data_IF_335152216956
#
_entry.id   IF_335152216956
#
_cell.length_a   1.000
_cell.length_b   1.000
_cell.length_c   1.000
_cell.angle_alpha   90.00
_cell.angle_beta   90.00
_cell.angle_gamma   90.00
#
_symmetry.space_group_name_H-M   'P 1'
#
loop_
_entity.id
_entity.type
_entity.pdbx_description
1 polymer ?
#
# COMPACT_ATOMS: atom_id res chain seq x y z
N UNK A 1 -24.32 -19.06 14.28
CA UNK A 1 -23.79 -17.50 14.84
C UNK A 1 -22.24 -18.35 15.60
N UNK A 2 -21.19 -18.24 14.38
CA UNK A 2 -20.01 -19.07 14.41
C UNK A 2 -19.24 -18.19 15.42
N UNK A 3 -18.69 -18.28 16.55
CA UNK A 3 -17.95 -17.47 17.62
C UNK A 3 -16.53 -17.43 16.98
N UNK A 4 -16.05 -18.21 15.80
CA UNK A 4 -14.77 -17.87 15.79
C UNK A 4 -14.11 -16.43 14.30
N UNK A 5 -15.46 -16.25 14.32
CA UNK A 5 -15.15 -14.76 13.22
C UNK A 5 -14.60 -13.83 13.31
N UNK A 6 -14.27 -13.31 14.39
CA UNK A 6 -13.31 -12.16 15.11
C UNK A 6 -11.63 -12.20 15.14
N UNK A 7 -11.76 -13.70 15.21
CA UNK A 7 -10.38 -13.89 15.21
C UNK A 7 -9.36 -13.73 13.49
N UNK A 8 -9.94 -14.07 12.50
CA UNK A 8 -9.44 -14.34 11.57
C UNK A 8 -9.48 -13.19 10.71
N UNK A 9 -10.45 -11.81 10.91
CA UNK A 9 -10.79 -10.65 10.37
C UNK A 9 -9.19 -10.02 10.87
N UNK A 10 -8.62 -10.62 12.03
CA UNK A 10 -7.92 -9.55 12.43
C UNK A 10 -6.53 -9.51 11.58
N UNK A 11 -6.12 -11.05 11.28
CA UNK A 11 -5.04 -11.74 10.22
C UNK A 11 -5.17 -11.07 9.53
N UNK A 12 -6.64 -10.88 8.22
CA UNK A 12 -6.58 -10.33 7.29
C UNK A 12 -6.08 -9.06 7.24
N UNK A 13 -6.80 -8.24 8.02
CA UNK A 13 -6.32 -6.72 8.42
C UNK A 13 -5.14 -6.64 8.77
N UNK A 14 -4.19 -7.18 9.75
CA UNK A 14 -2.93 -7.34 10.08
C UNK A 14 -1.92 -7.13 8.62
N UNK A 15 -2.59 -8.16 7.69
CA UNK A 15 -1.60 -8.68 6.83
C UNK A 15 -1.94 -7.48 5.99
N UNK A 16 -3.14 -6.71 5.66
CA UNK A 16 -3.36 -5.44 4.93
C UNK A 16 -2.86 -4.64 5.46
N UNK A 17 -2.18 -4.03 6.52
CA UNK A 17 -1.71 -3.09 7.63
C UNK A 17 -0.16 -3.08 7.00
N UNK A 18 0.54 -4.63 7.19
CA UNK A 18 2.10 -4.89 7.00
C UNK A 18 2.23 -4.50 5.18
N UNK A 19 0.96 -5.11 4.42
CA UNK A 19 0.90 -4.97 3.59
C UNK A 19 1.22 -3.52 2.77
N UNK A 20 0.56 -2.72 2.97
CA UNK A 20 0.62 -0.86 3.11
C UNK A 20 0.94 -0.62 3.59
N UNK A 21 1.56 -0.59 4.61
CA UNK A 21 2.63 1.02 5.67
C UNK A 21 3.88 -0.19 5.51
N UNK A 22 4.56 -1.30 5.23
CA UNK A 22 5.60 -2.27 6.00
C UNK A 22 6.49 -2.46 4.82
N UNK A 23 5.42 -2.61 3.27
CA UNK A 23 6.20 -2.81 2.23
C UNK A 23 6.72 -1.63 1.68
N UNK A 24 8.18 -2.10 1.05
CA UNK A 24 8.29 -1.04 0.36
C UNK A 24 8.11 -0.36 -0.78
N UNK A 25 7.76 0.52 -1.44
CA UNK A 25 6.84 0.92 -2.37
C UNK A 25 7.72 1.04 -3.70
N UNK A 26 9.28 2.37 -3.83
CA UNK A 26 10.01 2.18 -4.20
C UNK A 26 11.42 2.08 -3.82
N UNK A 27 12.44 1.15 -4.91
CA UNK A 27 13.12 1.42 -4.87
C UNK A 27 14.05 2.26 -5.85
N UNK A 28 14.76 2.97 -5.55
CA UNK A 28 15.61 4.19 -6.34
C UNK A 28 17.01 4.40 -6.41
N UNK A 29 17.62 4.88 -7.54
CA UNK A 29 19.02 4.89 -7.15
C UNK A 29 19.12 6.72 -7.35
N UNK A 30 20.51 7.30 -7.04
CA UNK A 30 20.67 8.36 -7.00
C UNK A 30 21.72 8.60 -7.75
N UNK A 31 21.89 9.50 -9.06
CA UNK A 31 22.52 9.71 -10.06
C UNK A 31 22.94 8.32 -10.70
N UNK A 32 24.44 8.40 -11.16
CA UNK A 32 25.05 7.35 -11.88
C UNK A 32 25.51 6.57 -10.86
N UNK A 33 24.58 5.99 -9.31
CA UNK A 33 25.25 5.23 -8.61
C UNK A 33 25.85 5.73 -7.62
N UNK A 34 25.43 7.37 -7.11
CA UNK A 34 26.17 7.63 -6.33
C UNK A 34 25.45 7.33 -4.93
N UNK A 35 24.42 6.86 -4.78
CA UNK A 35 23.52 6.14 -3.54
C UNK A 35 22.24 5.55 -4.31
N UNK A 36 21.39 4.28 -3.36
CA UNK A 36 20.58 3.87 -3.63
C UNK A 36 19.63 3.74 -2.35
N UNK A 37 18.21 3.75 -2.28
CA UNK A 37 17.14 4.16 -1.56
C UNK A 37 16.44 3.03 -1.76
N UNK A 38 15.71 3.19 -0.45
CA UNK A 38 14.01 1.94 -0.21
C UNK A 38 13.06 2.76 0.17
N UNK A 39 11.94 3.48 -0.60
CA UNK A 39 11.08 3.92 -0.04
C UNK A 39 10.07 3.21 0.80
N UNK A 40 9.35 3.86 1.74
CA UNK A 40 8.56 3.11 2.25
C UNK A 40 7.53 4.12 2.64
N UNK A 41 6.05 3.81 2.57
CA UNK A 41 5.30 4.89 3.09
C UNK A 41 5.25 5.93 4.15
N UNK A 42 5.77 5.44 4.75
CA UNK A 42 6.16 6.13 6.01
C UNK A 42 7.38 7.00 6.24
N UNK A 43 8.58 6.15 5.41
CA UNK A 43 9.79 6.63 5.13
C UNK A 43 10.78 6.46 4.54
N UNK A 44 11.66 6.54 4.17
CA UNK A 44 12.75 6.39 3.39
C UNK A 44 14.23 6.07 3.61
N UNK A 45 14.52 5.04 3.55
CA UNK A 45 16.26 4.78 3.72
C UNK A 45 16.79 4.73 2.53
N UNK A 46 18.03 5.77 2.31
CA UNK A 46 19.17 5.85 1.50
C UNK A 46 20.17 5.80 2.32
N UNK A 47 20.91 5.18 1.37
CA UNK A 47 22.42 4.82 1.34
C UNK A 47 23.19 5.64 0.55
N UNK A 48 24.23 6.73 0.52
CA UNK A 48 24.96 7.18 0.13
C UNK A 48 26.48 7.53 0.12
N UNK A 49 27.23 7.99 -0.84
CA UNK A 49 28.90 7.89 -0.29
C UNK A 49 29.01 8.81 1.05
N UNK A 50 28.10 9.39 1.50
CA UNK A 50 27.91 10.40 2.74
C UNK A 50 27.64 9.42 4.01
N UNK A 51 27.17 8.22 3.44
CA UNK A 51 26.57 7.69 4.92
C UNK A 51 25.22 7.02 4.37
N UNK A 52 24.15 6.30 5.45
CA UNK A 52 23.54 5.87 5.83
C UNK A 52 22.19 7.32 6.03
N UNK A 53 21.01 7.17 5.78
CA UNK A 53 20.18 8.68 6.39
C UNK A 53 18.83 7.63 6.22
N UNK A 54 18.19 7.87 7.40
CA UNK A 54 16.59 7.85 6.90
C UNK A 54 16.01 8.67 7.33
N UNK A 55 15.08 9.03 6.33
CA UNK A 55 14.38 10.10 6.18
C UNK A 55 12.86 9.91 6.30
N UNK A 56 12.29 10.59 7.21
CA UNK A 56 10.10 10.57 7.34
C UNK A 56 9.43 11.57 6.61
N UNK A 57 8.41 10.74 6.46
CA UNK A 57 7.54 11.75 6.09
C UNK A 57 7.13 13.11 6.40
N UNK A 58 7.25 12.96 7.93
CA UNK A 58 7.20 14.53 8.63
C UNK A 58 8.75 15.50 8.06
N UNK A 59 9.33 15.09 8.18
CA UNK A 59 10.97 15.83 7.71
C UNK A 59 10.52 16.20 6.24
N UNK A 60 10.34 15.08 4.84
CA UNK A 60 10.18 16.22 3.84
C UNK A 60 8.69 16.94 4.03
N UNK A 61 7.81 16.57 4.79
CA UNK A 61 6.80 17.35 4.72
C UNK A 61 7.30 18.78 5.04
N UNK A 62 8.01 19.17 6.40
CA UNK A 62 8.56 20.15 6.85
C UNK A 62 9.59 20.94 6.03
N UNK A 63 10.35 19.97 5.22
CA UNK A 63 11.13 20.71 4.12
C UNK A 63 9.93 21.32 3.14
N UNK A 64 9.07 20.67 2.31
CA UNK A 64 8.01 21.65 1.63
C UNK A 64 7.47 22.98 2.74
N UNK A 65 6.70 22.76 3.78
CA UNK A 65 6.48 24.33 4.71
C UNK A 65 7.60 24.86 4.39
N UNK A 66 8.20 24.78 5.24
CA UNK A 66 9.27 25.74 5.09
C UNK A 66 10.27 26.17 3.62
N UNK A 67 9.67 26.06 2.46
CA UNK A 67 10.06 26.51 1.35
C UNK A 67 11.72 25.61 0.92
N UNK A 68 12.00 25.35 1.78
CA UNK A 68 13.48 24.24 1.29
C UNK A 68 13.36 23.39 -0.04
N UNK A 69 11.93 22.70 -0.28
CA UNK A 69 12.15 22.23 -1.14
C UNK A 69 11.07 22.64 -2.12
N UNK A 70 10.96 23.24 -3.17
CA UNK A 70 9.89 24.34 -4.00
C UNK A 70 9.67 23.73 -5.09
N UNK A 71 8.87 23.67 -5.73
CA UNK A 71 8.70 23.64 -7.45
C UNK A 71 7.99 21.97 -7.71
N UNK A 72 9.20 21.62 -8.86
CA UNK A 72 8.48 20.31 -9.16
C UNK A 72 8.95 19.05 -8.01
N UNK A 73 10.30 19.67 -7.39
CA UNK A 73 10.49 18.63 -6.57
C UNK A 73 9.45 18.41 -5.15
N UNK A 74 8.75 19.25 -4.47
CA UNK A 74 7.15 19.74 -3.33
C UNK A 74 6.41 18.67 -3.83
N UNK A 75 5.64 18.30 -5.55
CA UNK A 75 4.99 17.92 -5.79
C UNK A 75 4.88 16.24 -4.91
N UNK A 76 6.18 15.59 -5.41
CA UNK A 76 6.64 13.84 -5.07
C UNK A 76 6.28 14.08 -3.11
N UNK A 77 6.31 14.22 -2.12
CA UNK A 77 6.26 14.18 -1.05
C UNK A 77 4.62 14.61 -0.74
N UNK A 78 3.96 16.01 -1.73
CA UNK A 78 2.75 15.66 -1.70
C UNK A 78 1.71 14.67 -1.67
N UNK A 79 2.04 14.30 -3.22
CA UNK A 79 1.49 13.26 -3.61
C UNK A 79 1.91 11.84 -2.72
N UNK A 80 3.15 11.58 -2.13
CA UNK A 80 3.31 10.93 -1.41
C UNK A 80 2.44 10.88 -0.26
N UNK A 81 2.26 11.61 0.48
CA UNK A 81 1.30 11.94 1.50
C UNK A 81 0.37 11.14 1.30
N UNK A 82 -0.52 11.74 0.54
CA UNK A 82 -1.48 11.61 -0.41
C UNK A 82 -2.08 9.89 -0.19
N UNK A 83 -1.15 9.78 -1.49
CA UNK A 83 -0.78 8.09 -1.04
C UNK A 83 -0.92 7.34 0.04
N UNK A 84 -0.11 7.88 1.17
CA UNK A 84 -0.24 6.80 2.34
C UNK A 84 -1.39 7.50 3.32
N UNK A 85 -2.14 8.62 2.87
CA UNK A 85 -3.27 9.20 3.83
C UNK A 85 -4.40 7.97 2.91
N UNK A 86 -4.99 8.14 1.75
CA UNK A 86 -5.41 7.37 0.81
C UNK A 86 -5.54 5.61 1.17
N UNK A 87 -3.88 5.08 1.12
CA UNK A 87 -4.01 3.77 1.65
C UNK A 87 -4.50 3.47 3.44
N UNK A 88 -4.25 4.43 4.58
CA UNK A 88 -4.79 4.41 5.62
C UNK A 88 -6.30 4.26 5.41
N UNK A 89 -7.07 5.40 4.77
CA UNK A 89 -8.55 5.62 4.60
C UNK A 89 -8.93 4.12 4.09
N UNK A 90 -8.27 3.61 3.33
CA UNK A 90 -8.43 1.96 3.09
C UNK A 90 -8.53 1.08 3.71
N UNK A 91 -7.46 0.75 4.63
CA UNK A 91 -7.28 -0.08 6.07
C UNK A 91 -8.86 0.67 6.86
N UNK A 92 -8.85 1.92 7.60
CA UNK A 92 -10.04 1.91 7.87
C UNK A 92 -11.20 1.38 7.48
N UNK A 93 -11.51 1.79 6.14
CA UNK A 93 -12.99 1.36 5.71
C UNK A 93 -13.05 -0.23 5.71
N UNK A 94 -11.80 -0.89 5.47
CA UNK A 94 -11.80 -2.57 5.68
C UNK A 94 -12.14 -2.75 7.32
N UNK A 95 -11.41 -2.13 8.47
CA UNK A 95 -11.46 -2.21 9.58
C UNK A 95 -12.86 -2.07 10.44
N UNK A 96 -13.91 -1.67 9.82
CA UNK A 96 -15.46 -1.50 9.79
C UNK A 96 -16.13 -2.73 9.91
N UNK A 97 -16.66 -2.99 11.47
CA UNK A 97 -17.36 -4.09 11.24
C UNK A 97 -18.58 -4.02 10.55
N UNK A 98 -18.72 -5.36 10.22
CA UNK A 98 -20.00 -5.70 9.53
C UNK A 98 -21.09 -5.41 9.64
N UNK A 99 -21.38 -5.27 11.16
CA UNK A 99 -22.83 -4.83 11.72
C UNK A 99 -22.50 -3.05 11.03
N UNK A 100 -21.99 -2.72 11.35
CA UNK A 100 -22.08 -1.18 10.50
C UNK A 100 -21.90 -0.85 9.14
N UNK A 101 -21.83 -1.99 8.18
CA UNK A 101 -21.77 -2.05 6.79
C UNK A 101 -22.91 -1.75 5.90
N UNK A 102 -23.89 -1.15 6.50
CA UNK A 102 -25.20 -0.40 5.88
C UNK A 102 -24.87 1.13 5.46
N UNK A 103 -23.85 1.28 5.68
CA UNK A 103 -22.97 2.32 5.50
C UNK A 103 -22.01 2.93 4.73
N UNK A 104 -21.23 1.61 5.12
CA UNK A 104 -19.68 1.21 4.31
C UNK A 104 -19.53 0.12 3.91
N UNK A 105 -19.27 0.40 2.43
CA UNK A 105 -18.94 -1.16 1.99
C UNK A 105 -17.25 -1.28 1.55
N UNK A 106 -16.90 -2.53 1.46
CA UNK A 106 -15.55 -2.60 1.44
C UNK A 106 -15.26 -2.23 -0.16
N UNK A 107 -15.70 -2.02 -0.83
CA UNK A 107 -15.30 -1.66 -2.14
C UNK A 107 -14.53 -0.28 -1.92
N UNK A 108 -15.36 0.47 -1.40
CA UNK A 108 -14.88 1.69 -0.79
C UNK A 108 -13.43 1.19 -0.63
N UNK A 109 -13.13 0.57 0.52
CA UNK A 109 -11.70 0.58 0.85
C UNK A 109 -11.15 -0.03 -0.20
N UNK A 110 -11.10 -0.96 -1.30
CA UNK A 110 -10.04 -1.76 -1.98
C UNK A 110 -10.46 -0.13 -3.02
N UNK A 111 -10.93 0.54 -3.36
CA UNK A 111 -10.76 1.55 -4.58
C UNK A 111 -9.65 2.81 -3.77
N UNK A 112 -9.73 3.09 -2.37
CA UNK A 112 -8.44 3.97 -1.32
C UNK A 112 -7.27 3.26 -1.47
N UNK A 113 -7.02 2.08 -1.45
CA UNK A 113 -6.01 0.89 -1.97
C UNK A 113 -5.83 1.48 -3.13
N UNK A 114 -6.55 0.85 -4.14
CA UNK A 114 -6.06 1.19 -5.58
C UNK A 114 -5.62 2.43 -5.83
N UNK A 115 -5.98 3.68 -5.16
CA UNK A 115 -6.06 5.10 -5.14
C UNK A 115 -4.32 5.41 -4.84
N UNK A 116 -4.26 4.67 -3.62
CA UNK A 116 -2.53 5.07 -3.02
C UNK A 116 -1.76 4.64 -3.95
N UNK A 117 -1.72 3.43 -4.93
CA UNK A 117 -0.93 2.95 -5.67
C UNK A 117 -0.86 4.04 -6.67
N UNK A 118 -1.74 4.31 -7.23
CA UNK A 118 -2.01 5.49 -8.24
C UNK A 118 -1.34 6.42 -7.63
N UNK A 119 -1.74 7.17 -6.42
CA UNK A 119 -1.00 8.59 -5.85
C UNK A 119 0.90 7.90 -6.16
N UNK A 120 1.02 7.05 -5.61
CA UNK A 120 2.51 6.86 -5.47
C UNK A 120 3.23 6.92 -6.80
N UNK A 121 2.45 6.00 -7.88
CA UNK A 121 3.17 6.30 -9.20
C UNK A 121 2.95 7.72 -9.97
N UNK A 122 2.15 7.98 -9.62
CA UNK A 122 2.15 10.05 -9.99
C UNK A 122 3.18 10.45 -9.00
N UNK A 123 3.69 10.09 -7.72
CA UNK A 123 4.48 10.81 -7.16
C UNK A 123 5.89 10.84 -7.99
N UNK A 124 5.72 9.11 -8.29
CA UNK A 124 7.33 8.74 -9.07
C UNK A 124 7.55 9.32 -10.45
N UNK A 125 6.59 9.34 -10.98
CA UNK A 125 6.25 10.21 -12.57
C UNK A 125 6.79 11.62 -12.23
N UNK A 126 6.09 12.82 -11.05
CA UNK A 126 6.65 13.54 -11.06
C UNK A 126 8.08 14.08 -10.43
N UNK A 127 8.63 13.19 -9.91
CA UNK A 127 10.41 12.68 -9.97
C UNK A 127 11.17 12.47 -10.81
N UNK A 128 10.74 11.06 -11.49
CA UNK A 128 11.40 10.89 -12.26
C UNK A 128 11.12 11.03 -13.51
N UNK A 129 10.07 11.60 -13.81
CA UNK A 129 9.31 11.50 -14.96
C UNK A 129 9.03 10.12 -15.40
N UNK A 130 7.85 10.10 -16.98
CA UNK A 130 7.01 8.71 -17.05
C UNK A 130 7.81 7.70 -17.47
N UNK A 131 9.48 7.73 -17.86
CA UNK A 131 10.00 6.82 -18.21
C UNK A 131 10.67 6.15 -16.33
N UNK A 132 10.06 6.61 -15.71
CA UNK A 132 11.16 6.48 -14.48
C UNK A 132 12.61 7.03 -14.35
N UNK A 133 13.47 7.71 -14.67
CA UNK A 133 14.31 7.89 -15.49
C UNK A 133 14.87 9.70 -15.46
N UNK A 134 15.52 10.08 -14.74
CA UNK A 134 15.82 12.00 -15.00
C UNK A 134 17.35 11.35 -14.65
N UNK A 135 18.31 12.52 -14.58
CA UNK A 135 19.43 12.57 -15.20
C UNK A 135 20.11 12.73 -13.31
N UNK A 136 19.17 12.38 -12.32
CA UNK A 136 18.84 12.45 -11.22
C UNK A 136 18.99 11.15 -10.77
N UNK A 137 18.89 10.04 -11.76
CA UNK A 137 18.57 8.30 -11.54
C UNK A 137 17.52 7.71 -11.86
N UNK A 138 16.95 6.78 -11.43
CA UNK A 138 16.18 5.78 -11.61
C UNK A 138 15.41 5.17 -10.69
N UNK A 139 13.93 5.31 -10.87
CA UNK A 139 13.03 4.41 -9.82
C UNK A 139 12.29 3.17 -10.03
N UNK A 140 12.02 2.11 -9.54
CA UNK A 140 10.81 1.53 -9.60
C UNK A 140 10.27 0.96 -8.91
N UNK A 141 8.99 0.98 -8.87
CA UNK A 141 7.99 1.17 -8.07
C UNK A 141 7.28 -0.33 -8.06
N UNK A 142 7.96 -0.89 -7.29
CA UNK A 142 7.35 -2.49 -6.63
C UNK A 142 6.75 -2.70 -6.01
N UNK A 143 6.25 -1.81 -4.86
CA UNK A 143 5.11 -1.32 -4.23
C UNK A 143 3.68 -1.15 -5.01
N UNK A 144 3.89 -0.72 -6.29
CA UNK A 144 2.09 -0.31 -6.67
C UNK A 144 1.94 -1.53 -7.90
N UNK A 145 2.44 -2.45 -8.12
CA UNK A 145 1.54 -3.75 -8.59
C UNK A 145 1.05 -3.97 -7.40
N UNK A 146 1.88 -4.35 -6.18
CA UNK A 146 1.50 -4.89 -4.95
C UNK A 146 0.17 -4.48 -4.48
N UNK A 147 0.32 -2.96 -4.25
CA UNK A 147 -1.39 -2.12 -3.89
C UNK A 147 -2.38 -2.35 -4.94
N UNK A 148 -1.95 -2.34 -6.05
CA UNK A 148 -3.33 -2.60 -6.88
C UNK A 148 -3.89 -4.03 -6.79
N UNK A 149 -3.26 -5.34 -6.44
CA UNK A 149 -3.33 -6.30 -6.88
C UNK A 149 -4.30 -6.39 -5.19
N UNK A 150 -3.77 -5.51 -4.16
CA UNK A 150 -4.45 -5.74 -2.71
C UNK A 150 -5.86 -4.94 -2.87
N UNK A 151 -5.65 -4.41 -3.45
CA UNK A 151 -6.95 -2.89 -3.79
C UNK A 151 -8.08 -3.89 -4.80
N UNK A 152 -7.83 -4.09 -5.26
CA UNK A 152 -8.30 -5.23 -6.36
C UNK A 152 -8.77 -6.20 -5.62
N UNK A 153 -8.33 -7.28 -4.67
CA UNK A 153 -9.05 -8.46 -3.85
C UNK A 153 -9.78 -8.26 -2.82
N UNK A 154 -9.67 -6.48 -2.25
CA UNK A 154 -10.54 -5.56 -1.25
C UNK A 154 -11.72 -5.51 -1.91
N UNK A 155 -11.91 -5.19 -3.08
CA UNK A 155 -12.65 -4.59 -4.06
C UNK A 155 -13.55 -5.83 -4.53
N UNK A 156 -12.59 -6.44 -5.09
CA UNK A 156 -14.24 -8.10 -5.59
C UNK A 156 -14.06 -9.03 -4.45
N UNK A 157 -14.24 -8.63 -3.46
CA UNK A 157 -14.53 -9.19 -1.60
C UNK A 157 -14.03 -10.32 -2.03
N UNK A 158 -13.06 -10.89 -3.30
CA UNK A 158 -12.15 -12.25 -3.24
C UNK A 158 -11.50 -12.76 -1.89
N UNK A 159 -11.22 -11.26 -1.11
CA UNK A 159 -9.93 -11.29 -0.31
C UNK A 159 -10.48 -12.08 1.19
N UNK A 160 -12.36 -11.47 1.17
CA UNK A 160 -13.10 -12.76 2.09
C UNK A 160 -13.80 -13.61 1.80
N UNK A 161 -13.82 -14.32 0.12
CA UNK A 161 -14.30 -15.37 -0.34
C UNK A 161 -13.29 -16.28 -0.06
N UNK A 162 -12.06 -16.09 -0.37
CA UNK A 162 -11.06 -17.35 0.15
C UNK A 162 -11.25 -17.87 1.22
N UNK A 163 -11.84 -17.27 2.16
CA UNK A 163 -11.94 -17.53 3.42
C UNK A 163 -13.60 -18.82 3.92
N UNK A 164 -14.11 -19.06 2.84
CA UNK A 164 -15.59 -19.49 3.24
C UNK A 164 -15.04 -21.08 2.41
N UNK A 165 -14.07 -20.90 1.47
CA UNK A 165 -14.11 -22.44 0.47
C UNK A 165 -13.33 -23.57 1.06
N UNK A 166 -12.21 -23.04 2.51
CA UNK A 166 -11.73 -24.39 3.15
C UNK A 166 -12.56 -24.83 3.90
N UNK A 167 -13.88 -24.87 4.13
CA UNK A 167 -14.88 -25.46 5.08
C UNK A 167 -15.93 -26.99 3.99
N UNK A 168 -15.66 -26.54 3.27
CA UNK A 168 -16.71 -27.72 2.22
C UNK A 168 -15.90 -28.76 2.46
N UNK A 169 -16.70 -29.82 4.04
CA UNK A 169 -16.46 -31.03 3.83
C UNK A 169 -16.58 -31.96 2.85
N UNK A 170 -16.25 -32.66 1.89
CA UNK A 170 -16.93 -33.46 1.00
C UNK A 170 -17.89 -34.07 1.54
N UNK A 171 -19.00 -34.24 1.52
CA UNK A 171 -20.00 -35.09 1.12
C UNK A 171 -19.55 -36.74 1.02
N UNK A 172 -19.54 -37.27 2.60
CA UNK A 172 -19.12 -38.51 2.19
C UNK A 172 -20.41 -38.76 2.06
N UNK A 173 -20.17 -39.78 0.55
CA UNK A 173 -21.30 -40.31 0.16
C UNK A 173 -21.74 -41.82 0.76
N UNK A 174 -22.76 -41.77 1.57
CA UNK A 174 -23.26 -42.66 1.91
C UNK A 174 -23.62 -44.01 1.27
N UNK A 175 -22.67 -44.69 0.71
CA UNK A 175 -23.41 -45.90 0.01
C UNK A 175 -24.18 -46.46 1.10
N UNK A 176 -25.28 -46.64 0.80
CA UNK A 176 -26.20 -47.71 1.49
C UNK A 176 -25.65 -48.74 0.73
N UNK A 177 -25.06 -49.83 1.76
CA UNK A 177 -24.89 -51.21 1.45
C UNK A 177 -26.04 -52.30 1.11
N UNK A 178 -25.63 -53.10 0.41
CA UNK A 178 -27.02 -53.51 0.33
C UNK A 178 -27.18 -55.13 0.84
#
# INVERSE_FOLDING_TARGET
MNPDTPYRRGWTLAGLVVLILCLPVSVYVIGSMLGAGVQFPLFRYQETYMGANVITIFRDLQYVLEGTITGRSALMPVLWVAGVVSGIAGIVSVAIPSRMQRMYSPRRGGICIMGSGLLYLLALIAQYGPSFSSSGGFAIPVGVPVLFVAGWLVWSDSLFRFDETDESVPEESQDNSS
#
